data_IF_316371609065
#
_entry.id   IF_316371609065
#
_cell.length_a   1.000
_cell.length_b   1.000
_cell.length_c   1.000
_cell.angle_alpha   90.00
_cell.angle_beta   90.00
_cell.angle_gamma   90.00
#
_symmetry.space_group_name_H-M   'P 1'
#
loop_
_entity.id
_entity.type
_entity.pdbx_description
1 polymer ?
#
# COMPACT_ATOMS: atom_id res chain seq x y z
N UNK A 1 -34.27 -57.03 -34.07
CA UNK A 1 -33.82 -57.29 -33.05
C UNK A 1 -32.07 -56.83 -33.29
N UNK A 2 -31.88 -55.46 -32.99
CA UNK A 2 -30.32 -54.98 -33.27
C UNK A 2 -29.85 -54.90 -31.75
N UNK A 3 -28.50 -54.82 -31.49
CA UNK A 3 -28.08 -54.86 -30.30
C UNK A 3 -27.36 -53.19 -30.31
N UNK A 4 -27.88 -52.39 -29.45
CA UNK A 4 -27.21 -51.14 -28.82
C UNK A 4 -26.18 -51.52 -27.82
N UNK A 5 -25.15 -51.39 -28.46
CA UNK A 5 -23.72 -50.62 -27.37
C UNK A 5 -23.45 -48.80 -26.78
N UNK A 6 -22.82 -49.58 -25.18
CA UNK A 6 -21.77 -48.75 -24.79
C UNK A 6 -22.01 -47.09 -24.64
N UNK A 7 -21.37 -46.77 -23.84
CA UNK A 7 -20.66 -45.51 -23.37
C UNK A 7 -21.14 -44.72 -21.79
N UNK A 8 -20.11 -44.19 -21.01
CA UNK A 8 -20.24 -43.50 -20.20
C UNK A 8 -20.45 -42.02 -20.26
N UNK A 9 -20.25 -41.28 -18.81
CA UNK A 9 -20.20 -40.45 -18.28
C UNK A 9 -20.16 -38.64 -19.44
N UNK A 10 -21.06 -37.72 -18.61
CA UNK A 10 -20.37 -36.46 -18.41
C UNK A 10 -21.80 -35.92 -17.48
N UNK A 11 -21.30 -35.05 -16.54
CA UNK A 11 -22.00 -33.94 -16.56
C UNK A 11 -22.03 -32.70 -17.53
N UNK A 12 -22.92 -32.45 -17.13
CA UNK A 12 -22.69 -31.23 -18.56
C UNK A 12 -23.30 -29.70 -17.74
N UNK A 13 -23.00 -28.82 -17.94
CA UNK A 13 -23.64 -27.17 -18.21
C UNK A 13 -25.20 -26.30 -17.96
N UNK A 14 -24.77 -25.19 -17.66
CA UNK A 14 -24.52 -24.15 -18.23
C UNK A 14 -24.33 -22.75 -17.19
N UNK A 15 -23.62 -22.04 -17.24
CA UNK A 15 -23.85 -20.88 -18.34
C UNK A 15 -23.16 -19.31 -17.82
N UNK A 16 -22.26 -18.27 -18.34
CA UNK A 16 -22.08 -18.27 -20.21
C UNK A 16 -20.74 -16.88 -19.82
N UNK A 17 -19.88 -17.38 -20.60
CA UNK A 17 -19.02 -16.57 -21.78
C UNK A 17 -19.30 -14.89 -21.08
N UNK A 18 -18.06 -14.58 -21.25
CA UNK A 18 -17.78 -12.93 -21.83
C UNK A 18 -16.39 -12.78 -22.53
N UNK A 19 -16.28 -12.15 -23.78
CA UNK A 19 -15.47 -12.00 -25.13
C UNK A 19 -13.80 -11.77 -24.89
N UNK A 20 -13.10 -12.37 -25.43
CA UNK A 20 -11.69 -12.29 -25.86
C UNK A 20 -11.24 -11.15 -26.98
N UNK A 21 -10.44 -10.59 -26.79
CA UNK A 21 -9.49 -9.89 -28.14
C UNK A 21 -8.10 -9.11 -26.73
N UNK A 22 -6.72 -8.76 -27.54
CA UNK A 22 -6.65 -9.80 -28.60
C UNK A 22 -5.15 -9.58 -28.13
N UNK A 23 -4.36 -11.01 -28.35
CA UNK A 23 -2.95 -10.92 -28.22
C UNK A 23 -1.70 -10.21 -29.12
N UNK A 24 -1.02 -9.45 -27.90
CA UNK A 24 0.12 -8.38 -28.72
C UNK A 24 1.47 -9.26 -27.82
N UNK A 25 2.29 -10.03 -27.98
CA UNK A 25 3.75 -9.31 -27.88
C UNK A 25 4.48 -8.63 -28.83
N UNK A 26 4.74 -7.50 -28.14
CA UNK A 26 5.80 -6.35 -28.69
C UNK A 26 6.81 -6.31 -27.69
N UNK A 27 8.26 -6.40 -28.30
CA UNK A 27 9.31 -6.52 -27.71
C UNK A 27 9.88 -5.29 -27.18
N UNK A 28 10.09 -5.68 -25.44
CA UNK A 28 10.56 -4.25 -24.91
C UNK A 28 11.66 -5.15 -24.04
N UNK A 29 12.94 -5.41 -24.99
CA UNK A 29 14.04 -5.95 -24.19
C UNK A 29 14.94 -4.48 -24.66
N UNK A 30 15.17 -3.34 -22.87
CA UNK A 30 15.98 -2.62 -22.84
C UNK A 30 15.49 -1.20 -23.25
N UNK A 31 15.45 -0.86 -22.32
CA UNK A 31 15.09 1.27 -21.64
C UNK A 31 14.87 0.65 -20.17
N UNK A 32 15.52 0.53 -19.36
CA UNK A 32 15.87 0.60 -18.12
C UNK A 32 14.52 -0.64 -17.28
N UNK A 33 15.11 -1.72 -17.43
CA UNK A 33 14.95 -2.20 -16.31
C UNK A 33 15.77 -1.69 -14.92
N UNK A 34 14.56 -1.18 -14.49
CA UNK A 34 15.07 -0.61 -13.13
C UNK A 34 14.81 -1.43 -12.01
N UNK A 35 16.10 -2.48 -12.12
CA UNK A 35 16.69 -3.45 -11.27
C UNK A 35 17.59 -2.38 -10.16
N UNK A 36 17.66 -2.68 -8.64
CA UNK A 36 18.31 -2.29 -8.22
C UNK A 36 17.97 -0.77 -7.55
N UNK A 37 16.75 -1.16 -6.86
CA UNK A 37 17.18 -0.39 -5.20
C UNK A 37 16.62 -1.90 -4.53
N UNK A 38 17.98 -2.67 -4.29
CA UNK A 38 18.04 -3.55 -3.16
C UNK A 38 17.41 -3.22 -1.72
N UNK A 39 16.94 -4.27 -1.36
CA UNK A 39 16.71 -3.76 0.43
C UNK A 39 17.83 -3.62 1.34
N UNK A 40 17.47 -2.54 1.87
CA UNK A 40 18.06 -1.20 2.91
C UNK A 40 17.04 -0.28 4.14
N UNK A 41 16.07 -0.99 3.92
CA UNK A 41 15.40 -0.97 4.87
C UNK A 41 15.04 -2.47 6.15
N UNK A 42 14.42 -2.41 7.18
CA UNK A 42 14.18 -3.40 8.11
C UNK A 42 13.68 -4.81 7.90
N UNK A 43 14.06 -5.69 7.26
CA UNK A 43 13.56 -6.94 7.01
C UNK A 43 12.23 -6.76 5.68
N UNK A 44 13.04 -6.32 4.72
CA UNK A 44 11.49 -6.76 3.57
C UNK A 44 10.99 -5.44 3.18
N UNK A 45 11.98 -4.42 3.24
CA UNK A 45 11.04 -2.98 3.03
C UNK A 45 11.08 -2.57 1.46
N UNK A 46 10.43 -2.43 0.92
CA UNK A 46 10.23 -2.63 -1.06
C UNK A 46 9.48 -1.19 -1.08
N UNK A 47 10.32 -0.76 -2.16
CA UNK A 47 9.44 0.77 -2.25
C UNK A 47 8.11 0.52 -3.62
N UNK A 48 7.11 1.20 -2.89
CA UNK A 48 5.86 0.68 -3.24
C UNK A 48 4.68 1.87 -3.01
N UNK A 49 4.21 2.02 -4.19
CA UNK A 49 3.17 3.16 -4.14
C UNK A 49 3.74 4.32 -3.80
N UNK A 50 4.87 4.89 -3.98
CA UNK A 50 5.15 6.09 -3.31
C UNK A 50 6.34 6.02 -2.19
N UNK A 51 5.90 5.03 -1.07
CA UNK A 51 6.87 4.48 -0.39
C UNK A 51 8.40 4.03 -0.93
N UNK A 52 9.14 4.81 0.32
CA UNK A 52 10.70 4.33 0.18
C UNK A 52 11.66 4.32 1.44
N UNK A 53 12.30 3.54 1.82
CA UNK A 53 12.74 3.65 2.94
C UNK A 53 14.19 4.48 2.42
N UNK A 54 14.96 5.55 3.40
CA UNK A 54 16.10 5.88 3.76
C UNK A 54 17.03 5.14 4.73
N UNK A 55 17.72 4.62 4.20
CA UNK A 55 19.16 3.99 4.93
C UNK A 55 19.60 5.00 5.92
N UNK A 56 19.99 5.90 4.92
CA UNK A 56 21.27 7.04 5.84
C UNK A 56 20.47 7.74 6.82
N UNK A 57 19.28 8.25 6.60
CA UNK A 57 18.46 9.43 7.44
C UNK A 57 17.51 8.14 8.61
N UNK A 58 17.50 7.05 8.51
CA UNK A 58 16.89 5.73 9.21
C UNK A 58 15.04 6.12 9.32
N UNK A 59 14.74 6.25 8.30
CA UNK A 59 13.24 6.89 7.95
C UNK A 59 12.52 6.38 6.89
N UNK A 60 11.40 6.17 6.85
CA UNK A 60 10.44 6.28 5.79
C UNK A 60 10.16 7.22 5.25
N UNK A 61 9.97 7.50 3.69
CA UNK A 61 9.89 8.51 3.12
C UNK A 61 8.66 8.43 2.40
N UNK A 62 8.18 9.12 1.38
CA UNK A 62 6.93 9.30 0.55
C UNK A 62 7.86 10.03 -0.54
N UNK A 63 7.26 9.83 -2.09
CA UNK A 63 7.94 10.51 -3.31
C UNK A 63 6.59 10.72 -4.06
N UNK A 64 5.85 11.55 -4.63
CA UNK A 64 5.00 11.74 -5.44
C UNK A 64 6.07 10.86 -6.78
N UNK A 65 5.49 10.26 -7.38
CA UNK A 65 6.04 9.70 -9.02
C UNK A 65 5.30 10.47 -9.69
N UNK A 66 4.61 11.56 -10.11
CA UNK A 66 4.01 12.17 -11.11
C UNK A 66 5.17 13.98 -11.07
N UNK A 67 5.71 14.11 -10.21
CA UNK A 67 6.28 15.22 -9.88
C UNK A 67 8.04 14.85 -9.91
N UNK A 68 7.86 14.08 -9.14
CA UNK A 68 8.90 13.53 -8.43
C UNK A 68 9.61 14.41 -6.86
N UNK A 69 8.86 15.00 -6.29
CA UNK A 69 9.08 15.53 -4.97
C UNK A 69 8.71 14.43 -4.24
N UNK A 70 9.17 15.00 -2.85
CA UNK A 70 8.99 14.50 -1.45
C UNK A 70 8.01 14.75 -0.84
N UNK A 71 7.11 14.05 -0.49
CA UNK A 71 5.64 15.11 0.72
C UNK A 71 6.35 15.18 1.81
N UNK A 72 5.47 16.00 2.20
CA UNK A 72 5.50 16.30 3.62
C UNK A 72 4.65 16.78 3.91
N UNK A 73 4.12 16.43 5.53
CA UNK A 73 3.01 16.99 6.16
C UNK A 73 1.70 15.93 6.19
N UNK A 74 0.84 15.70 6.24
CA UNK A 74 -0.81 15.10 5.69
C UNK A 74 -0.16 14.05 4.50
N UNK A 75 -0.40 12.78 4.76
CA UNK A 75 -0.57 11.88 3.21
C UNK A 75 -1.87 11.39 3.64
N UNK A 76 -3.15 11.32 2.80
CA UNK A 76 -3.62 10.16 3.05
C UNK A 76 -3.38 8.79 1.60
N UNK A 77 -3.29 7.64 2.19
CA UNK A 77 -2.71 6.62 1.14
C UNK A 77 -3.73 5.50 1.28
N UNK A 78 -4.39 5.52 0.55
CA UNK A 78 -6.16 4.46 0.86
C UNK A 78 -7.24 5.21 1.92
N UNK A 79 -7.65 4.37 2.49
CA UNK A 79 -8.43 4.65 3.77
C UNK A 79 -7.58 4.92 4.93
N UNK A 80 -5.84 5.07 4.90
CA UNK A 80 -5.24 5.29 6.05
C UNK A 80 -4.24 6.89 5.98
N UNK A 81 -4.28 7.34 7.10
CA UNK A 81 -3.31 8.44 7.56
C UNK A 81 -1.87 8.35 7.89
N UNK A 82 -1.27 8.93 7.55
CA UNK A 82 -0.05 9.73 7.94
C UNK A 82 0.57 10.58 7.85
N UNK A 83 1.86 10.86 8.84
CA UNK A 83 1.91 12.27 8.12
C UNK A 83 3.90 12.35 8.36
N UNK A 84 4.33 12.71 7.41
CA UNK A 84 5.41 13.19 7.23
C UNK A 84 5.86 14.54 7.67
N UNK A 85 7.13 14.40 8.55
CA UNK A 85 7.82 15.89 8.77
C UNK A 85 8.39 16.53 7.56
N UNK A 86 8.84 17.64 8.38
CA UNK A 86 9.41 18.90 7.30
C UNK A 86 10.27 18.78 6.25
N UNK A 87 11.05 17.71 7.01
CA UNK A 87 12.31 17.02 6.02
C UNK A 87 12.15 15.24 4.94
N UNK A 88 10.34 15.22 5.59
CA UNK A 88 9.77 14.16 4.69
C UNK A 88 9.65 12.78 4.74
N UNK A 89 10.53 13.13 6.39
CA UNK A 89 10.41 11.42 7.18
C UNK A 89 8.81 11.41 7.75
N UNK A 90 8.86 9.77 7.59
CA UNK A 90 7.49 9.46 8.30
C UNK A 90 7.39 9.59 9.65
N UNK A 91 6.35 10.05 10.56
CA UNK A 91 6.18 9.81 11.68
C UNK A 91 5.91 8.62 12.47
N UNK A 92 6.17 7.85 13.40
CA UNK A 92 6.01 6.01 13.73
C UNK A 92 6.24 6.09 14.72
N UNK A 93 5.53 5.03 15.29
CA UNK A 93 5.55 4.66 16.63
C UNK A 93 5.96 6.00 18.01
N UNK A 94 4.98 6.99 18.08
CA UNK A 94 4.88 8.38 18.72
C UNK A 94 3.34 9.13 18.34
N UNK A 95 3.46 9.83 19.63
CA UNK A 95 2.55 11.34 19.86
C UNK A 95 3.07 12.01 19.12
N UNK A 96 2.32 13.03 18.13
CA UNK A 96 2.47 14.02 17.66
C UNK A 96 1.78 15.53 18.12
N UNK A 97 2.01 16.58 18.54
CA UNK A 97 1.17 17.82 17.56
C UNK A 97 1.02 17.91 16.73
N UNK A 98 -0.21 18.36 15.84
CA UNK A 98 0.12 18.46 14.89
C UNK A 98 -1.32 19.69 14.42
N UNK A 99 -0.99 21.33 14.45
CA UNK A 99 -2.21 21.88 14.11
C UNK A 99 -3.22 22.43 15.06
N UNK A 100 -2.46 22.12 16.44
CA UNK A 100 -3.34 22.33 18.08
C UNK A 100 -3.70 21.17 18.51
N UNK A 101 -4.00 20.12 17.35
CA UNK A 101 -4.44 18.52 18.32
C UNK A 101 -3.15 17.52 18.50
N UNK A 102 -3.81 16.64 19.11
CA UNK A 102 -2.80 15.52 19.10
C UNK A 102 -2.68 14.36 18.59
N UNK A 103 -1.98 13.86 17.73
CA UNK A 103 -2.53 12.47 17.05
C UNK A 103 -1.24 11.29 17.53
N UNK A 104 -1.73 9.96 17.69
CA UNK A 104 -0.96 9.18 17.38
C UNK A 104 -0.60 8.34 15.84
N UNK A 105 0.55 7.90 15.88
CA UNK A 105 1.02 7.26 14.81
C UNK A 105 1.57 5.55 14.90
N UNK A 106 1.49 4.10 14.21
CA UNK A 106 2.17 3.48 14.99
C UNK A 106 3.31 3.10 14.51
N UNK A 107 3.75 1.84 14.70
CA UNK A 107 4.98 1.73 14.14
C UNK A 107 5.30 1.40 12.68
N UNK A 108 4.30 1.18 11.81
CA UNK A 108 4.27 1.07 10.11
C UNK A 108 3.54 2.85 9.66
N UNK A 109 3.84 3.77 10.52
CA UNK A 109 3.49 5.30 10.35
C UNK A 109 1.69 5.55 10.21
N UNK A 110 0.76 4.09 10.65
CA UNK A 110 -0.58 4.64 10.01
C UNK A 110 -1.16 5.48 11.52
N UNK A 111 -1.79 6.35 11.21
CA UNK A 111 -2.63 7.11 12.25
C UNK A 111 -3.54 6.15 13.00
N UNK A 112 -4.13 6.62 14.38
CA UNK A 112 -4.63 5.59 15.13
C UNK A 112 -5.98 6.73 15.07
N UNK A 113 -7.40 5.82 14.59
CA UNK A 113 -8.37 6.34 14.71
C UNK A 113 -9.88 5.49 16.07
N UNK A 114 -10.45 6.58 16.15
CA UNK A 114 -11.34 5.85 17.26
C UNK A 114 -11.33 4.53 18.08
N UNK A 115 -10.10 4.94 18.69
CA UNK A 115 -9.31 3.69 19.54
C UNK A 115 -9.02 4.45 20.48
N UNK A 116 -8.05 3.34 21.62
CA UNK A 116 -7.59 3.51 22.91
C UNK A 116 -5.67 3.23 22.85
N UNK A 117 -5.23 4.68 22.73
CA UNK A 117 -3.60 3.90 22.86
C UNK A 117 -2.74 4.35 24.12
N UNK A 118 -2.07 3.71 24.84
CA UNK A 118 -1.59 3.71 25.97
C UNK A 118 -2.81 4.75 27.16
N UNK A 119 -3.94 3.90 26.95
CA UNK A 119 -4.94 4.58 27.80
C UNK A 119 -5.78 6.02 27.53
N UNK A 120 -5.13 6.35 26.35
CA UNK A 120 -6.01 8.12 25.83
C UNK A 120 -6.41 7.65 24.55
N UNK A 121 -8.35 8.02 24.72
CA UNK A 121 -8.51 7.92 23.35
C UNK A 121 -8.27 8.85 22.36
N UNK A 122 -8.50 8.47 21.35
CA UNK A 122 -8.88 9.20 20.02
C UNK A 122 -9.71 8.80 19.03
N UNK A 123 -10.23 10.13 18.61
CA UNK A 123 -12.11 10.21 17.98
C UNK A 123 -11.65 9.72 16.41
N UNK A 124 -12.75 9.95 15.88
CA UNK A 124 -12.74 9.68 14.27
C UNK A 124 -11.62 10.39 13.55
N UNK A 125 -11.47 11.61 13.77
CA UNK A 125 -10.56 12.03 13.34
C UNK A 125 -9.31 12.42 13.68
N UNK A 126 -8.79 10.76 14.56
CA UNK A 126 -7.83 10.53 15.02
C UNK A 126 -6.69 11.72 16.33
N UNK A 127 -7.67 12.47 16.58
CA UNK A 127 -7.37 13.82 17.22
C UNK A 127 -7.56 12.59 18.60
N UNK A 128 -6.29 12.69 19.80
CA UNK A 128 -6.44 12.95 21.19
C UNK A 128 -7.92 13.48 22.05
N UNK A 129 -8.88 12.61 22.69
CA UNK A 129 -9.61 13.90 23.21
C UNK A 129 -9.67 13.40 25.06
N UNK A 130 -9.86 14.25 25.66
CA UNK A 130 -9.41 14.22 27.13
C UNK A 130 -10.82 14.60 28.17
#
# INVERSE_FOLDING_TARGET
MVLKKMVSLSLAAMLAVAAAAPVFAADVTTAANNSIAASSGPEGAVNVNGWFWDAEKIGWYYRDFTTGQLKTGWLQNGDVWYYLENDGKMVSNAWKWIGGNCYYFYGNGSMAVNTTVDGYTVDATGAWVR
#
